data_IF_878432196994
#
_entry.id   IF_878432196994
#
_cell.length_a   1.000
_cell.length_b   1.000
_cell.length_c   1.000
_cell.angle_alpha   90.00
_cell.angle_beta   90.00
_cell.angle_gamma   90.00
#
_symmetry.space_group_name_H-M   'P 1'
#
loop_
_entity.id
_entity.type
_entity.pdbx_description
1 polymer ?
#
# COMPACT_ATOMS: atom_id res chain seq x y z
N UNK A 1 -5.22 3.29 22.21
CA UNK A 1 -5.14 2.52 21.05
C UNK A 1 -3.66 2.06 21.92
N UNK A 2 -4.04 0.51 21.81
CA UNK A 2 -3.24 -0.45 22.46
C UNK A 2 -2.43 -1.18 21.73
N UNK A 3 -1.28 -1.03 22.10
CA UNK A 3 -0.10 -1.77 21.52
C UNK A 3 -0.46 -3.85 21.98
N UNK A 4 -1.14 -4.67 21.48
CA UNK A 4 -1.28 -5.85 21.84
C UNK A 4 -0.45 -7.48 21.46
N UNK A 5 -0.33 -6.87 19.62
CA UNK A 5 -0.24 -7.93 18.69
C UNK A 5 0.98 -7.43 17.98
N UNK A 6 1.73 -6.83 19.01
CA UNK A 6 3.30 -6.15 18.50
C UNK A 6 2.84 -5.49 17.53
N UNK A 7 2.10 -5.25 16.44
CA UNK A 7 1.87 -3.92 15.56
C UNK A 7 2.30 -2.45 16.45
N UNK A 8 3.23 -1.77 15.60
CA UNK A 8 3.01 -0.43 15.71
C UNK A 8 2.32 0.58 14.90
N UNK A 9 2.48 1.88 15.11
CA UNK A 9 1.56 2.78 14.57
C UNK A 9 1.68 2.59 13.28
N UNK A 10 3.39 2.56 12.46
CA UNK A 10 3.68 2.26 11.25
C UNK A 10 3.10 1.59 10.50
N UNK A 11 2.76 0.53 11.21
CA UNK A 11 2.61 -1.08 10.47
C UNK A 11 0.84 -0.74 10.08
N UNK A 12 0.43 0.07 11.43
CA UNK A 12 -1.07 0.30 10.76
C UNK A 12 -1.35 1.46 9.80
N UNK A 13 -0.50 2.61 10.08
CA UNK A 13 -0.90 3.11 8.91
C UNK A 13 -0.39 2.57 7.33
N UNK A 14 0.63 1.64 7.10
CA UNK A 14 1.25 1.01 6.11
C UNK A 14 -0.30 0.32 5.21
N UNK A 15 -0.34 -0.49 6.49
CA UNK A 15 -1.67 -1.49 6.07
C UNK A 15 -2.99 -0.59 5.41
N UNK A 16 -3.29 0.39 6.07
CA UNK A 16 -4.59 1.44 6.03
C UNK A 16 -4.21 2.18 4.61
N UNK A 17 -3.08 2.43 4.07
CA UNK A 17 -2.63 3.12 2.74
C UNK A 17 -2.59 1.91 1.95
N UNK A 18 -2.29 0.59 1.98
CA UNK A 18 -2.37 -0.48 0.89
C UNK A 18 -3.92 -0.47 1.12
N UNK A 19 -4.27 -0.39 1.89
CA UNK A 19 -6.25 -0.54 1.19
C UNK A 19 -6.25 0.17 0.54
N UNK A 20 -6.06 1.33 0.93
CA UNK A 20 -6.21 2.79 -0.25
C UNK A 20 -5.98 2.55 -1.42
N UNK A 21 -4.83 1.84 -1.44
CA UNK A 21 -3.95 1.97 -3.12
C UNK A 21 -4.55 0.54 -3.68
N UNK A 22 -5.05 -0.35 -2.82
CA UNK A 22 -6.04 -1.68 -3.92
C UNK A 22 -7.42 -0.89 -4.06
N UNK A 23 -7.84 0.22 -3.37
CA UNK A 23 -9.35 0.63 -4.18
C UNK A 23 -9.00 1.44 -5.41
N UNK A 24 -8.00 2.17 -4.95
CA UNK A 24 -7.58 2.74 -6.31
C UNK A 24 -7.19 1.87 -7.93
N UNK A 25 -6.89 0.99 -7.37
CA UNK A 25 -6.39 -0.08 -8.33
C UNK A 25 -7.21 -0.54 -8.91
N UNK A 26 -8.73 -0.83 -8.44
CA UNK A 26 -9.81 -1.58 -8.45
C UNK A 26 -10.71 -0.46 -9.79
N UNK A 27 -9.93 1.09 -9.34
CA UNK A 27 -11.14 1.90 -10.38
C UNK A 27 -10.41 1.83 -11.66
N UNK A 28 -9.08 1.25 -11.93
CA UNK A 28 -8.51 0.93 -12.81
C UNK A 28 -8.36 2.74 -13.73
N UNK A 29 -7.87 3.64 -12.93
CA UNK A 29 -7.79 5.34 -13.75
C UNK A 29 -6.70 5.79 -13.37
N UNK A 30 -5.67 4.69 -12.37
CA UNK A 30 -4.50 6.08 -12.04
C UNK A 30 -3.36 4.82 -12.35
N UNK A 31 -2.84 5.01 -12.70
CA UNK A 31 -1.39 4.26 -12.72
C UNK A 31 -0.43 4.16 -11.17
N UNK A 32 0.46 2.71 -11.37
CA UNK A 32 1.09 2.33 -9.93
C UNK A 32 1.69 3.75 -9.02
N UNK A 33 2.38 4.25 -10.19
CA UNK A 33 2.95 5.27 -10.01
C UNK A 33 1.86 6.75 -8.81
N UNK A 34 0.97 6.88 -9.85
CA UNK A 34 0.42 7.49 -9.08
C UNK A 34 -0.65 7.43 -8.08
N UNK A 35 -0.69 5.69 -8.21
CA UNK A 35 -1.67 5.06 -6.31
C UNK A 35 -0.32 5.71 -5.29
N UNK A 36 0.86 5.62 -5.75
CA UNK A 36 1.60 5.53 -4.49
C UNK A 36 1.54 6.66 -3.95
N UNK A 37 1.91 7.82 -4.85
CA UNK A 37 1.78 9.51 -4.39
C UNK A 37 0.69 9.62 -3.71
N UNK A 38 -0.99 9.36 -4.06
CA UNK A 38 -2.16 9.58 -3.68
C UNK A 38 -1.98 9.04 -2.31
N UNK A 39 -1.53 7.48 -2.06
CA UNK A 39 -1.78 7.02 -0.49
C UNK A 39 -0.97 7.25 0.01
N UNK A 40 0.34 8.24 0.20
CA UNK A 40 0.94 8.81 0.65
C UNK A 40 2.58 8.26 0.92
N UNK A 41 2.43 7.13 -0.19
CA UNK A 41 3.80 7.00 0.01
C UNK A 41 5.08 7.63 -0.51
N UNK A 42 6.11 8.29 -0.07
CA UNK A 42 7.06 9.25 -0.34
C UNK A 42 7.62 8.65 -1.63
N UNK A 43 8.19 7.35 -1.33
CA UNK A 43 9.17 6.91 -2.49
C UNK A 43 8.05 5.45 -2.73
N UNK A 44 8.50 5.31 -4.29
CA UNK A 44 7.77 4.37 -5.23
C UNK A 44 8.25 3.27 -4.73
N UNK A 45 9.89 3.06 -4.16
CA UNK A 45 10.23 1.70 -3.75
C UNK A 45 9.54 1.19 -2.58
N UNK A 46 9.43 1.92 -1.86
CA UNK A 46 9.00 1.76 -0.64
C UNK A 46 7.51 1.41 -0.88
N UNK A 47 7.25 2.19 -1.86
CA UNK A 47 5.57 1.89 -2.06
C UNK A 47 5.34 -0.27 -2.16
N UNK A 48 5.76 -0.22 -3.24
CA UNK A 48 6.35 -1.89 -3.38
C UNK A 48 6.86 -2.32 -2.53
N UNK A 49 7.59 -2.53 -1.98
CA UNK A 49 8.05 -3.12 -0.49
C UNK A 49 7.15 -3.63 0.27
N UNK A 50 6.20 -2.17 0.56
CA UNK A 50 5.44 -2.77 1.62
C UNK A 50 4.12 -3.17 0.91
N UNK A 51 3.61 -2.74 -0.32
CA UNK A 51 2.88 -3.56 -0.66
C UNK A 51 2.46 -4.88 -1.29
N UNK A 52 3.90 -5.18 -1.58
CA UNK A 52 4.14 -6.93 -1.59
C UNK A 52 4.20 -7.64 -0.51
N UNK A 53 4.77 -6.76 0.81
CA UNK A 53 4.45 -7.29 2.18
C UNK A 53 3.51 -7.84 2.51
N UNK A 54 2.16 -7.00 2.04
CA UNK A 54 0.53 -7.28 3.00
C UNK A 54 0.13 -7.86 1.46
N UNK A 55 0.30 -8.01 0.42
CA UNK A 55 -0.38 -8.78 -0.56
C UNK A 55 0.13 -9.75 -0.97
N UNK A 56 1.58 -9.98 -0.90
CA UNK A 56 2.04 -11.18 -1.62
C UNK A 56 2.08 -10.95 -3.17
N UNK A 57 2.10 -9.53 -3.51
CA UNK A 57 2.48 -9.70 -4.76
C UNK A 57 2.53 -8.28 -4.88
N UNK A 58 3.19 -7.53 -6.30
CA UNK A 58 4.04 -6.38 -6.50
C UNK A 58 2.90 -5.40 -6.65
N UNK A 59 2.46 -4.50 -6.67
CA UNK A 59 1.18 -3.42 -7.44
C UNK A 59 1.32 -3.87 -8.75
N UNK A 60 2.51 -3.75 -9.58
CA UNK A 60 2.46 -4.11 -11.09
C UNK A 60 1.64 -5.60 -11.38
N UNK A 61 2.07 -6.52 -10.62
CA UNK A 61 1.23 -7.35 -10.91
C UNK A 61 0.28 -7.97 -10.37
N UNK A 62 -0.25 -7.27 -9.11
CA UNK A 62 -1.85 -7.09 -8.73
C UNK A 62 -2.80 -6.50 -10.07
N UNK A 63 -2.20 -5.54 -10.59
CA UNK A 63 -2.79 -4.92 -11.45
C UNK A 63 -3.11 -5.56 -13.10
N UNK A 64 -2.59 -6.91 -12.97
CA UNK A 64 -2.66 -7.51 -14.08
C UNK A 64 -4.05 -7.88 -14.45
#
# INVERSE_FOLDING_TARGET
FKQITGLTYLDFLNKYRISQAIRLMEKGQYKVYEISEKTGFSDYKHFNVVFKRYTNQSPTEFMK
#
